data_IF_358373286103
#
_entry.id   IF_358373286103
#
_cell.length_a   1.000
_cell.length_b   1.000
_cell.length_c   1.000
_cell.angle_alpha   90.00
_cell.angle_beta   90.00
_cell.angle_gamma   90.00
#
_symmetry.space_group_name_H-M   'P 1'
#
loop_
_entity.id
_entity.type
_entity.pdbx_description
1 polymer ?
#
# COMPACT_ATOMS: atom_id res chain seq x y z
N UNK A 1 -11.42 -0.13 19.77
CA UNK A 1 -11.25 -1.87 18.96
C UNK A 1 -10.13 -2.48 18.72
N UNK A 2 -9.80 -3.83 18.35
CA UNK A 2 -8.65 -4.69 18.83
C UNK A 2 -8.12 -4.23 17.46
N UNK A 3 -6.87 -4.14 17.62
CA UNK A 3 -5.98 -4.08 16.62
C UNK A 3 -5.62 -4.96 15.57
N UNK A 4 -5.61 -4.85 14.23
CA UNK A 4 -5.69 -5.87 13.20
C UNK A 4 -4.17 -6.49 12.90
N UNK A 5 -3.94 -7.89 12.92
CA UNK A 5 -3.13 -8.14 12.64
C UNK A 5 -1.92 -7.51 11.85
N UNK A 6 -1.00 -7.53 11.42
CA UNK A 6 -0.12 -6.77 10.77
C UNK A 6 -0.32 -5.46 10.50
N UNK A 7 -1.51 -4.49 11.42
CA UNK A 7 -1.82 -3.00 11.39
C UNK A 7 -0.47 -2.16 11.73
N UNK A 8 0.74 -2.68 12.92
CA UNK A 8 1.44 -1.36 13.22
C UNK A 8 2.68 -1.68 12.59
N UNK A 9 2.76 -2.28 11.35
CA UNK A 9 3.64 -2.69 10.31
C UNK A 9 3.32 -2.25 9.04
N UNK A 10 2.35 -2.10 8.85
CA UNK A 10 1.36 -1.35 7.89
C UNK A 10 1.62 0.28 8.30
N UNK A 11 1.40 0.41 9.35
CA UNK A 11 1.79 2.34 10.08
C UNK A 11 2.90 2.10 10.08
N UNK A 12 3.58 1.20 10.45
CA UNK A 12 5.39 1.49 10.14
C UNK A 12 5.91 2.15 8.76
N UNK A 13 5.29 1.65 7.61
CA UNK A 13 5.21 1.51 6.55
C UNK A 13 5.21 2.84 5.96
N UNK A 14 4.13 2.92 6.24
CA UNK A 14 3.21 4.45 6.03
C UNK A 14 4.38 5.42 6.45
N UNK A 15 4.68 5.54 7.85
CA UNK A 15 5.62 6.64 8.20
C UNK A 15 6.42 6.52 7.20
N UNK A 16 7.38 5.90 6.79
CA UNK A 16 8.64 6.10 6.14
C UNK A 16 8.56 6.60 5.13
N UNK A 17 7.12 5.95 4.29
CA UNK A 17 6.62 6.78 2.91
C UNK A 17 6.56 7.80 3.13
N UNK A 18 6.00 8.56 4.07
CA UNK A 18 5.82 9.85 4.40
C UNK A 18 7.02 10.71 4.56
N UNK A 19 8.11 10.07 5.11
CA UNK A 19 9.30 10.64 5.48
C UNK A 19 10.17 11.05 4.73
N UNK A 20 9.82 9.82 3.46
CA UNK A 20 10.82 10.15 2.65
C UNK A 20 10.63 10.68 1.09
N UNK A 21 8.98 10.46 1.21
CA UNK A 21 8.33 10.84 -0.03
C UNK A 21 8.27 12.16 0.01
N UNK A 22 8.86 13.08 -0.03
CA UNK A 22 9.11 14.76 -0.12
C UNK A 22 9.14 15.63 -0.96
N UNK A 23 8.39 14.32 -2.18
CA UNK A 23 8.58 15.16 -3.47
C UNK A 23 6.76 15.91 -3.63
N UNK A 24 7.39 16.81 -4.42
CA UNK A 24 6.16 17.64 -5.08
C UNK A 24 5.14 16.52 -6.05
N UNK A 25 3.59 17.05 -5.35
CA UNK A 25 2.31 15.91 -6.01
C UNK A 25 2.13 14.23 -5.49
N UNK A 26 3.50 13.73 -4.47
CA UNK A 26 3.49 12.73 -3.99
C UNK A 26 2.11 12.78 -2.68
N UNK A 27 0.90 11.77 -2.64
CA UNK A 27 0.49 11.38 -1.40
C UNK A 27 0.24 10.09 -1.03
N UNK A 28 0.82 10.30 0.47
CA UNK A 28 0.75 8.55 0.98
C UNK A 28 -0.79 8.36 1.71
N UNK A 29 -1.44 7.10 1.15
CA UNK A 29 -2.94 6.44 1.75
C UNK A 29 -2.47 5.50 2.74
N UNK A 30 -3.12 5.59 3.62
CA UNK A 30 -2.88 4.00 4.49
C UNK A 30 -3.92 3.59 5.71
N UNK A 31 -4.94 2.83 5.78
CA UNK A 31 -5.23 2.03 4.49
C UNK A 31 -6.11 2.55 3.42
N UNK A 32 -6.02 2.32 2.17
CA UNK A 32 -6.43 2.82 1.00
C UNK A 32 -7.29 2.12 0.24
N UNK A 33 -8.66 2.36 0.22
CA UNK A 33 -9.68 1.11 -0.97
C UNK A 33 -9.73 1.86 -2.18
N UNK A 34 -9.56 0.75 -3.05
CA UNK A 34 -9.47 1.11 -4.59
C UNK A 34 -10.32 -0.06 -5.12
N UNK A 35 -10.81 0.94 -6.95
CA UNK A 35 -11.73 -0.10 -6.95
C UNK A 35 -11.30 -1.37 -8.06
N UNK A 36 -11.31 -2.38 -7.53
CA UNK A 36 -10.73 -3.65 -8.42
C UNK A 36 -11.20 -3.51 -9.74
N UNK A 37 -10.14 -3.32 -10.53
CA UNK A 37 -10.35 -3.48 -12.50
C UNK A 37 -12.01 -4.56 -12.53
N UNK A 38 -11.32 -5.60 -12.39
CA UNK A 38 -11.84 -7.07 -12.45
C UNK A 38 -13.32 -7.67 -12.47
N UNK A 39 -13.37 -7.14 -11.08
CA UNK A 39 -14.56 -7.37 -10.26
C UNK A 39 -15.20 -5.89 -9.78
N UNK A 40 -14.59 -4.93 -10.08
CA UNK A 40 -15.74 -3.82 -10.17
C UNK A 40 -15.88 -3.42 -8.37
N UNK A 41 -15.19 -4.48 -7.48
CA UNK A 41 -15.61 -4.25 -6.03
C UNK A 41 -14.30 -3.48 -5.39
N UNK A 42 -14.93 -2.81 -4.01
CA UNK A 42 -13.54 -2.14 -3.77
C UNK A 42 -12.70 -3.16 -2.72
N UNK A 43 -11.34 -3.00 -3.19
CA UNK A 43 -10.19 -3.86 -2.25
C UNK A 43 -9.84 -2.68 -1.27
N UNK A 44 -9.29 -3.25 -0.17
CA UNK A 44 -8.75 -2.38 0.84
C UNK A 44 -6.82 -3.14 0.79
N UNK A 45 -5.94 -2.16 0.79
CA UNK A 45 -4.99 -1.50 0.10
C UNK A 45 -4.14 -1.12 1.41
N UNK A 46 -2.75 -1.82 1.90
CA UNK A 46 -2.16 -1.25 3.14
C UNK A 46 -1.56 -0.24 3.67
N UNK A 47 -0.93 -0.07 1.86
CA UNK A 47 -0.77 1.56 1.66
C UNK A 47 -0.50 1.87 0.62
N UNK A 48 -0.88 3.43 -0.20
CA UNK A 48 -1.01 3.43 -1.58
C UNK A 48 -0.54 4.67 -1.62
N UNK A 49 0.59 4.96 -2.53
CA UNK A 49 1.49 6.15 -3.31
C UNK A 49 0.85 6.53 -4.43
N UNK A 50 -0.19 7.53 -4.26
CA UNK A 50 -0.21 8.83 -5.22
C UNK A 50 0.61 9.79 -5.62
N UNK A 51 0.97 9.44 -7.32
CA UNK A 51 2.12 10.29 -7.59
C UNK A 51 1.33 11.36 -8.67
N UNK A 52 1.20 12.53 -8.77
CA UNK A 52 0.64 13.21 -10.06
C UNK A 52 1.81 13.53 -10.67
N UNK A 53 1.39 12.95 -11.63
CA UNK A 53 2.95 13.10 -13.13
C UNK A 53 2.05 14.19 -14.19
N UNK A 54 2.64 14.64 -15.01
CA UNK A 54 2.37 15.25 -16.50
C UNK A 54 1.77 14.22 -17.29
N UNK A 55 1.82 13.04 -16.87
CA UNK A 55 0.84 12.27 -17.75
C UNK A 55 -0.50 11.48 -16.84
N UNK A 56 -0.32 12.15 -15.69
CA UNK A 56 -1.96 12.11 -15.24
C UNK A 56 -1.30 11.48 -13.49
N UNK A 57 -2.42 10.39 -12.87
CA UNK A 57 -1.95 9.77 -11.35
C UNK A 57 -1.49 8.65 -11.75
N UNK A 58 -0.06 8.16 -11.04
CA UNK A 58 0.39 7.00 -10.59
C UNK A 58 0.43 6.44 -9.36
N UNK A 59 -0.30 5.10 -9.19
CA UNK A 59 -0.91 4.57 -7.83
C UNK A 59 0.24 3.20 -8.11
N UNK A 60 1.00 3.51 -7.00
CA UNK A 60 1.86 2.17 -6.83
C UNK A 60 1.03 1.71 -5.01
N UNK A 61 0.56 0.36 -5.33
CA UNK A 61 0.32 -0.57 -4.36
C UNK A 61 1.07 -0.92 -3.43
N UNK A 62 1.16 -0.78 -2.15
CA UNK A 62 2.34 -1.18 -1.25
C UNK A 62 1.43 -2.47 -0.52
N UNK A 63 1.85 -3.87 -0.61
CA UNK A 63 1.11 -5.06 0.14
C UNK A 63 2.10 -5.73 1.73
N UNK A 64 1.87 -4.79 2.64
CA UNK A 64 2.72 -5.11 4.06
C UNK A 64 2.51 -6.25 4.67
N UNK A 65 3.47 -7.20 4.25
CA UNK A 65 3.64 -8.58 4.65
C UNK A 65 4.62 -8.83 5.68
N UNK A 66 4.28 -8.40 7.41
CA UNK A 66 5.35 -8.76 8.05
C UNK A 66 5.12 -10.74 8.57
N UNK A 67 6.40 -10.75 7.65
CA UNK A 67 7.04 -12.17 8.27
C UNK A 67 8.44 -12.57 8.48
N UNK A 68 8.27 -13.23 9.94
CA UNK A 68 9.73 -13.72 10.37
C UNK A 68 10.07 -14.61 9.68
N UNK A 69 9.77 -14.92 8.26
CA UNK A 69 9.98 -15.91 7.18
C UNK A 69 10.36 -15.80 5.95
N UNK A 70 11.63 -16.29 4.77
CA UNK A 70 11.34 -16.07 3.78
C UNK A 70 10.31 -16.04 2.48
N UNK A 71 9.99 -14.92 1.60
CA UNK A 71 9.47 -14.71 0.90
C UNK A 71 9.11 -15.71 -0.50
N UNK A 72 8.64 -16.65 -1.20
CA UNK A 72 8.75 -17.57 -2.06
C UNK A 72 7.42 -16.86 -3.33
N UNK A 73 7.48 -17.65 -4.15
CA UNK A 73 6.97 -17.22 -5.38
C UNK A 73 5.30 -17.12 -5.18
N UNK A 74 4.68 -18.00 -5.03
CA UNK A 74 3.34 -18.66 -4.22
C UNK A 74 2.96 -17.67 -3.72
N UNK A 75 3.60 -16.47 -2.96
CA UNK A 75 3.72 -15.03 -1.79
C UNK A 75 3.49 -13.81 -2.30
N UNK A 76 4.38 -13.92 -3.79
CA UNK A 76 3.93 -12.70 -4.85
C UNK A 76 3.02 -12.97 -5.72
N UNK A 77 2.45 -14.54 -5.68
CA UNK A 77 1.60 -14.57 -7.17
C UNK A 77 0.30 -14.40 -6.20
N UNK A 78 0.24 -14.42 -5.27
CA UNK A 78 -1.17 -14.33 -4.29
C UNK A 78 -1.70 -12.79 -3.54
N UNK A 79 -1.12 -11.61 -4.26
CA UNK A 79 -1.45 -10.78 -4.17
C UNK A 79 -2.68 -10.47 -5.03
#
# INVERSE_FOLDING_TARGET
MAEKPGQRFQEFVAILERAFGHADGVTIHSPYKLRDKDTGRLREHDVVIVRKTHHGENLTDEECKDRGRPVGVDFVEKL
#
